data_IF_889967786462
#
_entry.id   IF_889967786462
#
_cell.length_a   1.000
_cell.length_b   1.000
_cell.length_c   1.000
_cell.angle_alpha   90.00
_cell.angle_beta   90.00
_cell.angle_gamma   90.00
#
_symmetry.space_group_name_H-M   'P 1'
#
loop_
_entity.id
_entity.type
_entity.pdbx_description
1 polymer ?
#
# COMPACT_ATOMS: atom_id res chain seq x y z
N UNK A 1 -4.69 -24.04 15.93
CA UNK A 1 -3.72 -22.79 17.06
C UNK A 1 -2.63 -22.61 15.75
N UNK A 2 -2.33 -23.04 14.99
CA UNK A 2 -1.51 -22.93 14.16
C UNK A 2 -1.80 -21.69 13.06
N UNK A 3 -3.02 -22.13 12.74
CA UNK A 3 -3.58 -21.70 11.62
C UNK A 3 -4.25 -20.12 12.15
N UNK A 4 -4.45 -20.05 13.53
CA UNK A 4 -4.92 -18.66 14.03
C UNK A 4 -3.51 -18.02 13.96
N UNK A 5 -2.58 -18.78 14.58
CA UNK A 5 -1.00 -17.67 14.21
C UNK A 5 -0.74 -17.23 12.91
N UNK A 6 -0.98 -18.20 12.04
CA UNK A 6 -0.75 -17.94 10.29
C UNK A 6 -1.34 -16.85 9.96
N UNK A 7 -2.96 -16.89 10.09
CA UNK A 7 -3.97 -15.67 9.64
C UNK A 7 -3.66 -14.58 10.39
N UNK A 8 -2.79 -14.58 11.87
CA UNK A 8 -2.50 -13.26 12.77
C UNK A 8 -1.58 -12.17 11.86
N UNK A 9 -0.54 -13.39 11.19
CA UNK A 9 0.45 -12.45 10.22
C UNK A 9 0.26 -11.81 9.13
N UNK A 10 -1.24 -12.69 8.63
CA UNK A 10 -1.63 -11.76 7.25
C UNK A 10 -2.97 -10.79 8.31
N UNK A 11 -3.04 -10.40 8.80
CA UNK A 11 -3.95 -9.78 9.59
C UNK A 11 -3.53 -8.39 10.24
N UNK A 12 -4.44 -6.99 9.85
CA UNK A 12 -3.92 -6.11 10.41
C UNK A 12 -4.56 -6.15 11.35
N UNK A 13 -3.18 -5.73 12.41
CA UNK A 13 -4.02 -5.26 13.84
C UNK A 13 -4.63 -4.06 13.70
N UNK A 14 -4.67 -3.37 14.64
CA UNK A 14 -5.45 -2.21 14.86
C UNK A 14 -4.03 -0.93 15.07
N UNK A 15 -3.47 -1.04 15.54
CA UNK A 15 -2.24 -0.10 15.46
C UNK A 15 -1.76 -0.06 14.62
N UNK A 16 -1.64 -1.10 13.44
CA UNK A 16 -0.59 -1.51 12.40
C UNK A 16 -0.90 -0.51 10.93
N UNK A 17 0.18 0.06 10.71
CA UNK A 17 0.09 0.86 9.43
C UNK A 17 -0.07 -0.05 8.39
N UNK A 18 -0.86 0.04 6.81
CA UNK A 18 -1.00 -0.26 6.22
C UNK A 18 0.22 0.09 5.37
N UNK A 19 1.58 -0.55 4.56
CA UNK A 19 2.08 0.18 3.38
C UNK A 19 1.89 -1.08 2.41
N UNK A 20 1.54 0.00 0.72
CA UNK A 20 1.92 -0.81 0.16
C UNK A 20 2.75 -0.35 -0.95
N UNK A 21 3.84 -1.42 -1.13
CA UNK A 21 4.88 -0.97 -1.98
C UNK A 21 4.28 -1.15 -3.72
N UNK A 22 4.65 0.18 -4.73
CA UNK A 22 3.85 -0.31 -5.94
C UNK A 22 4.94 0.07 -7.11
N UNK A 23 4.68 0.01 -8.28
CA UNK A 23 5.30 0.08 -8.80
C UNK A 23 4.62 0.89 -10.23
N UNK A 24 5.29 2.16 -10.82
CA UNK A 24 4.62 3.08 -12.01
C UNK A 24 4.71 2.20 -13.24
N UNK A 25 4.12 2.11 -14.39
CA UNK A 25 4.21 1.72 -15.56
C UNK A 25 5.14 1.61 -15.75
N UNK A 26 6.14 2.37 -15.96
CA UNK A 26 7.23 2.89 -16.81
C UNK A 26 8.38 2.89 -16.31
N UNK A 27 8.33 2.40 -14.73
CA UNK A 27 9.13 2.78 -13.66
C UNK A 27 9.61 0.96 -13.20
N UNK A 28 11.02 0.46 -13.12
CA UNK A 28 11.39 -0.38 -12.12
C UNK A 28 11.58 -0.19 -10.59
N UNK A 29 11.53 0.94 -10.21
CA UNK A 29 11.62 1.07 -8.93
C UNK A 29 10.23 1.01 -7.98
N UNK A 30 10.28 0.77 -6.98
CA UNK A 30 9.39 0.40 -5.78
C UNK A 30 8.78 1.29 -4.81
N UNK A 31 7.92 1.90 -4.73
CA UNK A 31 7.56 3.14 -4.19
C UNK A 31 6.42 2.88 -3.01
N UNK A 32 6.94 3.27 -1.43
CA UNK A 32 6.45 3.21 -0.39
C UNK A 32 4.58 3.89 -0.37
N UNK A 33 3.51 3.89 -0.61
CA UNK A 33 2.26 4.32 0.08
C UNK A 33 1.89 3.55 1.29
N UNK A 34 0.64 4.40 2.08
CA UNK A 34 0.12 4.00 2.86
C UNK A 34 -1.14 3.76 2.32
N UNK A 35 -2.16 3.11 3.25
CA UNK A 35 -3.51 3.03 2.71
C UNK A 35 -4.03 2.64 3.45
N UNK A 36 -5.52 3.52 3.23
CA UNK A 36 -6.22 3.61 4.77
C UNK A 36 -7.25 2.43 4.88
N UNK A 37 -7.90 2.12 4.27
CA UNK A 37 -8.05 0.61 3.91
C UNK A 37 -7.34 -0.70 3.57
N UNK A 38 -7.83 -1.85 4.51
CA UNK A 38 -6.89 -2.97 4.21
C UNK A 38 -7.52 -4.01 3.37
N UNK A 39 -7.65 -3.29 1.64
CA UNK A 39 -8.40 -3.65 0.49
C UNK A 39 -7.60 -4.40 -0.46
N UNK A 40 -6.23 -3.70 -0.25
CA UNK A 40 -5.28 -4.01 -1.14
C UNK A 40 -4.37 -5.53 -1.07
N UNK A 41 -4.21 -6.15 -2.59
CA UNK A 41 -3.45 -7.34 -2.71
C UNK A 41 -2.49 -6.78 -3.77
N UNK A 42 -1.50 -8.01 -3.92
CA UNK A 42 -0.81 -7.87 -4.69
C UNK A 42 -1.14 -8.11 -5.78
N UNK A 43 -0.55 -7.35 -7.40
CA UNK A 43 -1.34 -7.22 -8.11
C UNK A 43 -2.55 -6.45 -8.78
N UNK A 44 -2.81 -5.84 -7.65
CA UNK A 44 -3.90 -4.90 -7.31
C UNK A 44 -3.75 -3.48 -8.91
N UNK A 45 -4.54 -2.73 -9.05
CA UNK A 45 -3.98 -1.53 -8.95
C UNK A 45 -4.94 -0.79 -8.61
N UNK A 46 -4.45 0.67 -8.31
CA UNK A 46 -5.06 1.58 -7.85
C UNK A 46 -4.42 3.28 -8.25
N UNK A 47 -4.96 4.40 -7.60
CA UNK A 47 -4.69 5.49 -7.93
C UNK A 47 -3.72 6.13 -6.96
N UNK A 48 -2.75 7.07 -7.30
CA UNK A 48 -1.44 7.33 -6.55
C UNK A 48 -1.19 8.83 -6.70
N UNK A 49 -1.19 9.51 -5.99
CA UNK A 49 -0.76 10.72 -5.33
C UNK A 49 0.46 11.03 -6.09
N UNK A 50 1.45 11.86 -7.09
CA UNK A 50 2.32 12.03 -7.42
C UNK A 50 3.00 13.49 -7.74
N UNK A 51 4.06 13.56 -7.13
CA UNK A 51 4.73 14.92 -7.69
C UNK A 51 3.81 15.84 -6.29
N UNK A 52 4.32 17.16 -6.15
CA UNK A 52 3.52 18.72 -5.73
C UNK A 52 2.96 18.75 -5.65
N UNK A 53 2.12 18.06 -6.72
CA UNK A 53 0.51 18.91 -7.23
C UNK A 53 -0.08 17.50 -6.96
N UNK A 54 -0.15 16.59 -6.50
CA UNK A 54 -0.35 15.39 -6.14
C UNK A 54 -1.30 14.72 -7.62
N UNK A 55 -0.73 14.76 -8.85
CA UNK A 55 -1.67 14.31 -9.41
C UNK A 55 -1.44 12.94 -9.54
N UNK A 56 -2.86 12.34 -10.20
CA UNK A 56 -3.38 11.19 -10.01
C UNK A 56 -2.42 10.46 -10.68
N UNK A 57 -2.15 8.67 -10.60
CA UNK A 57 -1.39 7.79 -11.58
C UNK A 57 -1.90 6.78 -11.05
N UNK A 58 -2.10 5.66 -12.49
CA UNK A 58 -2.11 4.47 -11.96
C UNK A 58 -0.77 3.55 -11.66
N UNK A 59 -0.78 2.98 -10.61
CA UNK A 59 0.57 2.02 -10.26
C UNK A 59 -0.34 0.77 -9.88
N UNK A 60 0.61 -0.24 -9.99
CA UNK A 60 -0.10 -1.59 -9.58
C UNK A 60 1.17 -1.51 -7.89
N UNK A 61 0.06 -2.28 -7.11
CA UNK A 61 0.79 -2.91 -5.92
C UNK A 61 1.78 -4.42 -6.29
N UNK A 62 2.53 -4.46 -5.50
CA UNK A 62 3.44 -5.64 -5.58
C UNK A 62 3.85 -6.11 -4.00
N UNK A 63 3.49 -5.19 -3.21
CA UNK A 63 3.49 -6.02 -1.93
C UNK A 63 2.56 -5.19 -1.09
N UNK A 64 1.84 -5.67 -0.34
CA UNK A 64 1.14 -5.11 1.54
C UNK A 64 2.09 -5.75 2.41
N UNK A 65 2.20 -4.52 3.41
CA UNK A 65 2.86 -4.95 4.68
C UNK A 65 2.00 -4.19 5.86
N UNK A 66 2.08 -4.96 7.02
CA UNK A 66 1.16 -4.32 7.90
C UNK A 66 2.75 -4.14 8.84
N UNK A 67 2.69 -2.81 9.21
CA UNK A 67 3.87 -2.25 10.37
C UNK A 67 3.56 -1.75 11.44
N UNK A 68 4.34 -1.73 12.28
CA UNK A 68 3.81 -0.30 13.49
C UNK A 68 5.00 0.97 12.87
N UNK A 69 4.67 1.99 13.23
CA UNK A 69 5.09 3.08 13.09
C UNK A 69 6.69 3.11 13.66
N UNK A 70 6.65 2.36 14.21
CA UNK A 70 8.55 2.62 14.58
C UNK A 70 9.05 1.55 13.69
N UNK A 71 8.46 1.17 13.02
CA UNK A 71 9.46 -0.05 12.16
C UNK A 71 9.13 0.40 10.96
N UNK A 72 8.84 1.52 11.06
CA UNK A 72 9.11 2.25 9.36
C UNK A 72 10.14 2.58 9.10
N UNK A 73 10.85 2.99 7.61
CA UNK A 73 12.58 3.45 7.95
C UNK A 73 12.12 4.98 7.62
N UNK A 74 11.59 5.53 7.22
CA UNK A 74 11.13 6.79 7.06
C UNK A 74 9.92 7.19 7.69
N UNK A 75 10.07 8.60 8.01
CA UNK A 75 8.69 9.33 8.65
C UNK A 75 7.77 8.81 8.00
N UNK A 76 6.28 8.61 8.98
CA UNK A 76 5.25 8.27 8.27
C UNK A 76 4.81 9.46 7.79
N UNK A 77 4.65 10.12 8.61
CA UNK A 77 3.99 11.45 8.44
C UNK A 77 4.61 12.01 6.58
N UNK A 78 5.73 11.40 6.14
CA UNK A 78 6.04 12.10 4.62
C UNK A 78 5.56 11.19 3.88
N UNK A 79 4.84 9.86 4.28
CA UNK A 79 4.13 8.91 3.44
C UNK A 79 3.07 9.00 2.69
N UNK A 80 2.64 9.48 1.70
CA UNK A 80 1.67 9.69 0.42
C UNK A 80 0.83 8.42 0.87
N UNK A 81 -0.49 9.01 1.06
CA UNK A 81 -1.13 7.65 0.73
C UNK A 81 -2.00 7.27 -0.53
N UNK A 82 -2.86 6.02 -0.65
CA UNK A 82 -2.89 5.76 -2.15
C UNK A 82 -4.45 6.82 -2.22
N UNK A 83 -4.68 6.62 -3.52
CA UNK A 83 -6.13 7.52 -3.59
C UNK A 83 -7.22 6.49 -3.15
N UNK A 84 -7.59 5.62 -4.60
CA UNK A 84 -8.02 3.93 -4.14
C UNK A 84 -7.74 3.21 -4.66
N UNK A 85 -8.54 2.13 -4.59
CA UNK A 85 -7.88 1.11 -5.73
C UNK A 85 -8.87 1.11 -7.03
N UNK A 86 -8.55 0.68 -8.04
CA UNK A 86 -9.32 0.04 -9.14
C UNK A 86 -9.93 -1.17 -9.38
N UNK A 87 -11.10 -0.99 -10.11
CA UNK A 87 -11.78 -2.65 -10.10
C UNK A 87 -11.56 -2.23 -11.34
N UNK A 88 -11.82 -4.02 -11.62
CA UNK A 88 -11.53 -4.53 -13.16
C UNK A 88 -11.97 -3.75 -14.05
N UNK A 89 -13.16 -3.03 -13.80
CA UNK A 89 -13.95 -2.43 -14.70
C UNK A 89 -13.43 -1.19 -14.86
N UNK A 90 -12.23 -0.61 -14.31
CA UNK A 90 -11.94 0.82 -14.38
C UNK A 90 -10.63 0.59 -15.21
N UNK A 91 -9.83 -0.80 -15.63
CA UNK A 91 -8.61 -0.91 -16.68
C UNK A 91 -8.74 -2.18 -17.84
#
# INVERSE_FOLDING_TARGET
>A
MKEKEWNNRKKRRESNLIFCKVIFPDEEKKYAYLADEDIYEKGDFAWAPVGKENEKKIVRVTDVEYLQPEEASFPVEKIKKLIRRLTPDEY
#
